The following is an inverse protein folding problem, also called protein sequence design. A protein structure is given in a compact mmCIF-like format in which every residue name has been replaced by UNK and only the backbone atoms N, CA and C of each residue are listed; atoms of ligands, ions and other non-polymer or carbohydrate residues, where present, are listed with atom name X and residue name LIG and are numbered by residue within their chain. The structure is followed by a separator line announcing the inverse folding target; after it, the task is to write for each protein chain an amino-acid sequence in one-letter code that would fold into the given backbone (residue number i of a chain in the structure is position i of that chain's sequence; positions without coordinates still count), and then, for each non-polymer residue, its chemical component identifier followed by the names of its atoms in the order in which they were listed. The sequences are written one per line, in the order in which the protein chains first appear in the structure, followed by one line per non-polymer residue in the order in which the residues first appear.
data_IF_229200510912
#
_entry.id   IF_229200510912
#
_cell.length_a   1.000
_cell.length_b   1.000
_cell.length_c   1.000
_cell.angle_alpha   90.00
_cell.angle_beta   90.00
_cell.angle_gamma   90.00
#
_symmetry.space_group_name_H-M   'P 1'
#
loop_
_entity.id
_entity.type
_entity.pdbx_description
1 polymer ?
#
# COMPACT_ATOMS: atom_id res chain seq x y z
N UNK A 1 -6.72 -12.03 17.61
CA UNK A 1 -7.56 -12.23 16.34
C UNK A 1 -8.26 -10.83 16.45
N UNK A 2 -8.72 -10.19 17.38
CA UNK A 2 -9.57 -9.25 17.43
C UNK A 2 -9.02 -7.92 17.57
N UNK A 3 -7.87 -7.51 17.98
CA UNK A 3 -6.43 -6.93 17.92
C UNK A 3 -6.29 -6.28 16.76
N UNK A 4 -5.64 -7.30 15.83
CA UNK A 4 -5.44 -7.55 13.99
C UNK A 4 -6.69 -6.61 13.21
N UNK A 5 -7.88 -6.64 13.34
CA UNK A 5 -8.79 -6.21 12.70
C UNK A 5 -8.54 -4.81 12.41
N UNK A 6 -8.76 -3.71 13.14
CA UNK A 6 -8.32 -2.36 12.64
C UNK A 6 -7.50 -2.11 11.92
N UNK A 7 -6.08 -3.05 11.59
CA UNK A 7 -5.51 -2.78 11.30
C UNK A 7 -5.49 -3.36 9.29
N UNK A 8 -6.27 -4.65 9.41
CA UNK A 8 -7.05 -5.03 7.53
C UNK A 8 -7.35 -4.03 7.14
N UNK A 9 -6.36 -3.47 6.12
CA UNK A 9 -7.36 -2.97 5.24
C UNK A 9 -6.10 -2.48 4.31
N UNK A 10 -6.35 -1.86 2.95
CA UNK A 10 -5.85 -1.06 1.99
C UNK A 10 -5.42 -0.16 2.61
N UNK A 11 -4.29 0.87 2.53
CA UNK A 11 -3.82 1.72 3.51
C UNK A 11 -3.21 3.05 2.04
N UNK A 12 -3.66 4.12 1.68
CA UNK A 12 -3.20 4.73 0.60
C UNK A 12 -2.11 6.06 1.66
N UNK A 13 -0.87 6.13 1.16
CA UNK A 13 0.01 7.35 1.59
C UNK A 13 -0.34 8.62 0.99
N UNK A 14 0.04 8.79 2.27
CA UNK A 14 0.26 10.74 2.23
C UNK A 14 1.82 11.00 2.25
N UNK A 15 2.47 11.12 0.97
CA UNK A 15 3.80 11.60 0.68
C UNK A 15 4.31 13.17 1.37
N UNK A 16 3.13 14.09 1.79
CA UNK A 16 3.99 15.35 2.19
C UNK A 16 3.41 15.14 3.59
N UNK A 17 2.89 14.24 4.44
CA UNK A 17 2.85 14.16 5.88
C UNK A 17 3.77 13.18 6.30
N UNK A 18 5.02 12.72 5.62
CA UNK A 18 5.94 11.66 5.69
C UNK A 18 7.40 12.03 6.21
N UNK A 19 7.70 11.25 6.96
CA UNK A 19 9.55 11.80 6.86
C UNK A 19 10.17 11.01 7.09
N UNK A 20 11.34 11.40 6.47
CA UNK A 20 12.22 10.46 5.65
C UNK A 20 13.33 10.77 6.00
N UNK A 21 14.46 9.85 6.73
CA UNK A 21 15.83 10.03 7.19
C UNK A 21 16.76 9.07 6.86
N UNK A 22 16.17 8.57 6.25
CA UNK A 22 17.26 7.41 4.75
C UNK A 22 16.19 6.93 3.68
N UNK A 23 16.60 7.24 2.79
CA UNK A 23 15.80 7.49 1.27
C UNK A 23 14.85 8.41 0.45
N UNK A 24 14.50 8.55 -0.23
CA UNK A 24 13.82 9.40 -1.15
C UNK A 24 12.04 9.52 -0.44
N UNK A 25 11.54 10.61 -0.24
CA UNK A 25 10.20 10.50 -0.08
C UNK A 25 9.42 9.50 -1.74
N UNK A 26 8.72 8.92 -1.28
CA UNK A 26 7.74 8.48 -2.23
C UNK A 26 6.65 9.39 -2.97
N UNK A 27 6.38 9.40 -4.29
CA UNK A 27 5.71 9.97 -5.03
C UNK A 27 3.75 9.31 -4.88
N UNK A 28 3.98 8.27 -4.34
CA UNK A 28 2.57 8.01 -3.80
C UNK A 28 2.91 6.00 -3.64
N UNK A 29 2.13 5.41 -2.58
CA UNK A 29 2.18 4.20 -2.25
C UNK A 29 1.09 3.76 -1.56
N UNK A 30 1.00 1.93 -1.53
CA UNK A 30 0.00 1.83 -0.64
C UNK A 30 0.57 0.60 0.08
N UNK A 31 0.23 0.56 1.45
CA UNK A 31 0.43 -0.29 2.47
C UNK A 31 -1.31 -1.29 2.85
N UNK A 32 -1.00 -2.63 2.87
CA UNK A 32 -1.96 -3.55 2.91
C UNK A 32 -1.49 -4.46 3.65
N UNK A 33 -2.57 -4.64 5.04
CA UNK A 33 -2.49 -5.58 5.71
C UNK A 33 -3.84 -6.65 5.39
N UNK A 34 -3.25 -8.07 5.38
CA UNK A 34 -4.27 -8.99 5.26
C UNK A 34 -3.80 -10.24 6.16
N UNK A 35 -5.00 -10.78 6.78
CA UNK A 35 -5.39 -11.73 7.57
C UNK A 35 -5.64 -13.15 7.13
N UNK A 36 -4.53 -14.30 6.56
CA UNK A 36 -4.62 -15.63 6.22
C UNK A 36 -5.85 -16.13 6.97
N UNK A 37 -6.90 -16.90 6.81
CA UNK A 37 -8.47 -17.10 6.92
C UNK A 37 -7.65 -18.80 7.59
N UNK A 38 -8.29 -18.79 8.96
CA UNK A 38 -8.02 -19.94 9.80
C UNK A 38 -6.60 -19.78 10.28
N UNK A 39 -5.85 -18.83 10.45
CA UNK A 39 -4.47 -18.73 10.91
C UNK A 39 -4.02 -17.53 12.08
N UNK A 40 -3.18 -17.53 12.21
CA UNK A 40 -2.53 -15.76 13.21
C UNK A 40 -1.67 -15.17 11.93
N UNK A 41 -1.30 -15.88 11.25
CA UNK A 41 -0.96 -14.82 9.59
C UNK A 41 -1.38 -13.87 8.94
N UNK A 42 -0.63 -13.16 8.71
CA UNK A 42 -0.57 -11.91 8.50
C UNK A 42 0.40 -11.50 6.73
N UNK A 43 -0.75 -11.18 5.84
CA UNK A 43 0.14 -10.88 4.60
C UNK A 43 0.34 -9.19 4.85
N UNK A 44 1.79 -8.73 4.62
CA UNK A 44 1.88 -7.21 4.95
C UNK A 44 2.81 -7.23 3.32
N UNK A 45 1.88 -6.11 2.24
CA UNK A 45 2.36 -5.67 1.06
C UNK A 45 2.67 -3.95 1.05
N UNK A 46 4.12 -3.94 0.84
CA UNK A 46 4.51 -2.22 0.62
C UNK A 46 4.49 -2.27 -0.91
N UNK A 47 4.17 -1.50 -1.42
CA UNK A 47 3.96 -0.97 -3.32
C UNK A 47 3.81 0.86 -2.65
N UNK A 48 5.25 1.10 -3.69
CA UNK A 48 5.32 2.76 -3.70
C UNK A 48 5.90 2.99 -5.03
N UNK A 49 5.81 4.13 -5.63
CA UNK A 49 6.29 4.94 -6.72
C UNK A 49 7.40 5.60 -6.39
N UNK A 50 8.52 5.59 -6.64
CA UNK A 50 9.57 6.60 -6.77
C UNK A 50 9.13 8.37 -7.05
N UNK A 51 9.89 9.33 -7.38
CA UNK A 51 9.80 10.33 -7.48
C UNK A 51 9.52 10.07 -9.49
N UNK A 52 10.94 9.50 -9.58
CA UNK A 52 11.21 9.18 -11.12
C UNK A 52 10.27 7.76 -11.76
N UNK A 53 8.96 7.74 -11.25
CA UNK A 53 8.18 6.68 -11.53
C UNK A 53 8.62 5.86 -11.62
N UNK A 54 9.61 4.93 -10.75
CA UNK A 54 9.96 3.49 -10.83
C UNK A 54 8.95 2.60 -9.81
N UNK A 55 8.72 1.74 -10.11
CA UNK A 55 7.56 0.88 -9.26
C UNK A 55 8.65 -0.14 -8.17
N UNK A 56 8.19 0.10 -7.46
CA UNK A 56 8.52 -1.20 -6.14
C UNK A 56 7.35 -1.88 -5.26
N UNK A 57 7.73 -3.19 -4.99
CA UNK A 57 7.38 -4.05 -4.56
C UNK A 57 7.66 -4.75 -3.56
N UNK A 58 6.83 -4.79 -2.38
CA UNK A 58 7.44 -5.79 -1.28
C UNK A 58 6.31 -7.09 -0.70
N UNK A 59 6.09 -7.62 -0.27
CA UNK A 59 5.40 -8.81 0.77
C UNK A 59 6.06 -9.79 1.12
N UNK A 60 5.41 -9.61 2.45
CA UNK A 60 5.91 -11.06 3.19
C UNK A 60 4.96 -11.23 4.42
N UNK A 61 4.75 -12.83 4.49
CA UNK A 61 4.25 -13.36 5.34
C UNK A 61 4.76 -13.09 7.26
N UNK A 62 4.14 -13.10 7.82
CA UNK A 62 4.26 -12.50 9.44
C UNK A 62 3.22 -13.41 10.68
N UNK A 63 3.64 -14.77 11.08
CA UNK A 63 2.82 -15.05 12.23
C UNK A 63 2.86 -13.50 13.50
N UNK A 64 1.41 -13.26 13.65
CA UNK A 64 1.45 -11.99 14.91
C UNK A 64 0.65 -12.61 15.65
N UNK A 65 1.65 -14.08 16.47
CA UNK A 65 1.38 -14.44 17.85
C UNK A 65 2.33 -13.67 19.37
N UNK A 66 2.90 -12.84 18.76
CA UNK A 66 4.00 -12.40 19.90
C UNK A 66 5.34 -13.15 20.01
N UNK A 67 5.26 -14.90 19.73
CA UNK A 67 6.39 -15.28 19.40
C UNK A 67 7.40 -15.34 18.27
N UNK A 68 8.56 -15.36 18.58
CA UNK A 68 9.58 -15.04 18.07
C UNK A 68 9.76 -15.99 16.72
N UNK A 69 9.60 -15.76 15.74
CA UNK A 69 9.44 -16.87 14.44
C UNK A 69 10.49 -17.32 13.30
N UNK A 70 10.70 -17.75 12.64
CA UNK A 70 11.75 -17.88 12.02
C UNK A 70 11.34 -17.15 10.38
N UNK A 71 12.16 -16.24 9.82
CA UNK A 71 11.78 -14.99 8.56
C UNK A 71 12.02 -15.90 7.47
N UNK A 72 11.40 -15.68 6.37
CA UNK A 72 11.90 -16.58 5.19
C UNK A 72 12.85 -15.88 3.97
N UNK A 73 12.62 -14.32 4.34
CA UNK A 73 13.74 -14.08 3.84
C UNK A 73 15.24 -13.27 4.35
N UNK A 74 16.32 -14.58 4.10
CA UNK A 74 17.01 -14.49 5.08
C UNK A 74 18.15 -13.12 4.75
N UNK A 75 17.89 -12.92 3.61
CA UNK A 75 18.71 -11.18 3.31
C UNK A 75 18.72 -10.11 4.15
N UNK A 76 17.31 -10.10 4.57
CA UNK A 76 16.78 -9.21 5.08
C UNK A 76 16.88 -9.64 7.08
N UNK A 77 16.55 -10.09 7.64
CA UNK A 77 16.07 -11.18 8.27
C UNK A 77 16.75 -12.73 8.89
N UNK A 78 16.71 -12.61 9.95
CA UNK A 78 16.67 -14.40 10.24
C UNK A 78 15.53 -14.52 10.83
N UNK A 79 15.10 -14.18 11.81
CA UNK A 79 13.56 -14.32 13.11
C UNK A 79 13.04 -12.70 12.72
N UNK A 80 11.75 -13.15 12.90
CA UNK A 80 10.79 -12.10 13.12
C UNK A 80 9.94 -12.05 14.43
N UNK A 81 9.73 -10.91 15.05
CA UNK A 81 8.31 -11.01 16.37
C UNK A 81 7.72 -10.07 15.19
N UNK A 82 5.91 -10.29 15.30
CA UNK A 82 5.09 -8.87 15.41
C UNK A 82 3.92 -9.48 16.61
N UNK A 83 3.58 -8.61 17.37
CA UNK A 83 2.95 -8.14 18.52
C UNK A 83 2.13 -6.94 18.70
N UNK A 84 0.88 -7.22 18.80
CA UNK A 84 -0.10 -6.07 19.00
C UNK A 84 -0.46 -5.68 20.28
N UNK A 85 0.47 -5.20 21.10
CA UNK A 85 0.88 -4.23 22.67
C UNK A 85 -0.72 -3.80 22.87
N UNK A 86 -1.45 -3.71 21.95
CA UNK A 86 -2.96 -2.78 22.35
C UNK A 86 -3.86 -3.05 21.12
N UNK A 87 -5.14 -2.67 20.62
CA UNK A 87 -5.43 -2.37 19.58
C UNK A 87 -5.73 -1.25 18.58
N UNK A 88 -4.73 -0.04 19.03
CA UNK A 88 -4.07 0.97 18.13
C UNK A 88 -2.49 0.66 17.81
N UNK A 89 -2.16 -0.30 18.26
CA UNK A 89 -0.51 -0.13 17.99
C UNK A 89 0.04 -1.95 17.59
N UNK A 90 0.34 -2.39 16.52
CA UNK A 90 0.94 -2.99 15.92
C UNK A 90 2.70 -2.81 15.59
N UNK A 91 3.15 -3.59 16.34
CA UNK A 91 4.28 -3.48 15.75
C UNK A 91 5.35 -5.37 15.13
N UNK A 92 6.63 -4.84 14.78
CA UNK A 92 7.05 -5.96 13.89
C UNK A 92 8.33 -5.86 14.02
N UNK A 93 9.46 -6.86 14.72
CA UNK A 93 10.76 -6.57 14.85
C UNK A 93 11.29 -7.65 13.83
N UNK A 94 12.40 -7.09 13.46
CA UNK A 94 13.10 -7.91 12.54
C UNK A 94 14.70 -8.40 13.15
N UNK A 95 15.06 -9.39 13.05
CA UNK A 95 16.04 -9.89 13.70
C UNK A 95 17.11 -10.68 12.99
N UNK A 96 18.24 -9.83 13.00
CA UNK A 96 19.49 -10.83 12.61
C UNK A 96 20.55 -11.00 13.35
N UNK A 97 21.21 -12.41 13.32
CA UNK A 97 22.12 -12.83 14.03
C UNK A 97 22.14 -12.31 15.59
N UNK A 98 20.42 -12.81 15.78
CA UNK A 98 19.98 -11.79 17.44
C UNK A 98 19.60 -10.49 18.00
N UNK A 99 20.31 -9.91 16.55
CA UNK A 99 20.24 -8.51 17.12
C UNK A 99 18.61 -7.85 16.34
N UNK A 100 18.15 -6.92 16.50
CA UNK A 100 17.09 -5.95 16.22
C UNK A 100 17.45 -5.03 15.06
N UNK A 101 17.75 -5.56 14.02
CA UNK A 101 17.86 -5.12 12.68
C UNK A 101 16.84 -3.94 11.66
N UNK A 102 15.86 -3.82 11.79
CA UNK A 102 14.68 -3.23 11.88
C UNK A 102 13.22 -3.43 12.79
N UNK A 103 12.89 -2.33 12.76
CA UNK A 103 11.55 -2.06 13.64
C UNK A 103 10.61 -1.75 13.23
N UNK A 104 9.63 -1.84 13.28
CA UNK A 104 8.14 -1.38 12.16
C UNK A 104 7.15 -1.11 13.33
N UNK A 105 6.45 0.07 13.62
CA UNK A 105 5.15 0.40 14.66
C UNK A 105 4.27 0.87 13.68
N UNK A 106 3.05 0.38 13.40
CA UNK A 106 1.76 0.33 13.14
C UNK A 106 1.13 1.49 14.20
N UNK A 107 0.39 2.54 14.13
CA UNK A 107 -0.25 3.29 15.01
C UNK A 107 -1.36 3.86 14.32
N UNK A 108 -2.29 3.35 14.93
CA UNK A 108 -4.03 3.92 14.52
C UNK A 108 -4.06 5.35 15.31
N UNK A 109 -3.85 6.46 14.61
CA UNK A 109 -4.08 7.07 14.80
C UNK A 109 -5.65 7.83 15.41
N UNK A 110 -5.58 9.07 16.41
CA UNK A 110 -7.23 9.25 16.95
C UNK A 110 -7.97 9.48 15.19
N UNK A 111 -7.29 10.12 14.26
CA UNK A 111 -8.31 10.79 13.32
C UNK A 111 -8.51 9.74 12.17
N UNK A 112 -8.70 8.28 12.60
CA UNK A 112 -8.09 6.97 11.67
C UNK A 112 -6.88 7.02 10.52
N UNK A 113 -6.15 7.59 10.66
CA UNK A 113 -5.42 7.30 9.98
C UNK A 113 -4.31 6.48 10.41
N UNK A 114 -3.67 5.53 9.91
CA UNK A 114 -2.45 4.73 10.67
C UNK A 114 -0.95 5.57 9.85
N UNK A 115 -0.52 5.77 11.24
CA UNK A 115 1.09 5.86 11.21
C UNK A 115 2.19 4.94 10.78
N UNK A 116 2.91 4.10 10.19
CA UNK A 116 4.04 3.67 9.95
C UNK A 116 5.58 4.11 10.51
N UNK A 117 6.00 3.84 11.29
CA UNK A 117 7.20 4.42 11.87
C UNK A 117 8.11 3.10 11.73
N UNK A 118 9.27 3.10 10.31
CA UNK A 118 10.21 2.40 10.48
C UNK A 118 11.50 2.71 10.98
N UNK A 119 11.96 1.61 12.11
CA UNK A 119 13.34 2.24 12.32
C UNK A 119 14.40 1.28 12.48
N UNK A 120 16.14 1.45 11.68
CA UNK A 120 16.72 0.61 11.72
C UNK A 120 17.79 1.41 11.68
N UNK A 121 19.33 0.79 11.17
CA UNK A 121 20.88 0.87 11.08
C UNK A 121 21.08 1.33 9.30
N UNK A 122 21.75 2.48 9.18
CA UNK A 122 22.59 2.40 7.88
C UNK A 122 23.50 1.67 7.57
N UNK A 123 24.27 1.58 6.42
CA UNK A 123 25.77 0.68 6.17
C UNK A 123 26.86 1.12 6.99
N UNK A 124 26.72 2.23 8.18
CA UNK A 124 27.74 3.00 8.84
C UNK A 124 26.82 3.01 10.07
N UNK A 125 26.14 2.06 10.52
CA UNK A 125 25.73 2.03 12.24
C UNK A 125 25.13 2.73 12.48
N UNK A 126 24.88 4.63 11.69
CA UNK A 126 24.01 5.22 12.53
C UNK A 126 22.22 4.97 12.39
N UNK A 127 21.63 5.09 13.53
CA UNK A 127 20.28 5.24 13.53
C UNK A 127 19.28 5.75 12.52
N UNK A 128 18.70 5.51 11.75
CA UNK A 128 17.75 5.96 11.36
C UNK A 128 15.73 6.13 11.65
N UNK A 129 15.19 6.87 11.40
CA UNK A 129 13.81 6.38 11.47
C UNK A 129 13.20 7.63 10.37
N UNK A 130 12.29 6.52 9.67
CA UNK A 130 10.86 6.89 8.33
C UNK A 130 9.94 6.69 9.28
N UNK A 131 9.12 8.19 9.23
CA UNK A 131 7.40 7.95 9.41
C UNK A 131 6.80 8.29 8.33
N UNK A 132 5.50 7.24 8.19
CA UNK A 132 4.25 7.76 7.08
C UNK A 132 3.33 7.59 7.79
N UNK A 133 2.56 8.47 6.69
CA UNK A 133 1.26 8.92 7.18
C UNK A 133 0.46 8.07 6.22
N UNK A 134 -0.37 7.25 6.26
CA UNK A 134 -1.65 6.67 5.53
C UNK A 134 -3.29 6.99 5.90
N UNK A 135 -4.35 6.84 4.75
CA UNK A 135 -5.81 6.74 5.06
C UNK A 135 -6.03 5.70 4.39
N UNK A 136 -7.14 4.92 5.50
CA UNK A 136 -7.79 3.72 4.81
C UNK A 136 -8.23 4.30 3.55
N UNK A 137 -8.02 3.44 3.21
CA UNK A 137 -8.98 3.12 1.69
C UNK A 137 -10.20 2.63 2.08
N UNK A 138 -11.31 3.30 1.48
CA UNK A 138 -12.74 2.92 2.04
C UNK A 138 -12.62 1.67 0.86
N UNK A 139 -12.98 0.35 0.69
CA UNK A 139 -12.73 -0.54 -0.22
C UNK A 139 -14.45 -0.35 -0.27
N UNK A 140 -15.20 -0.11 -1.65
CA UNK A 140 -16.74 -0.77 -1.88
C UNK A 140 -16.25 -1.98 -1.89
N UNK A 141 -16.50 -2.77 -0.92
CA UNK A 141 -16.93 -4.12 -1.28
C UNK A 141 -18.19 -4.63 -2.32
N UNK A 142 -17.90 -5.04 -2.80
CA UNK A 142 -19.21 -5.46 -3.73
C UNK A 142 -19.87 -6.32 -2.51
N UNK A 143 -21.21 -6.12 -2.31
CA UNK A 143 -22.42 -6.88 -1.86
C UNK A 143 -22.70 -7.48 -1.98
N UNK A 144 -21.69 -8.58 -1.42
CA UNK A 144 -21.85 -10.05 -1.22
C UNK A 144 -22.87 -9.96 -0.28
N UNK A 145 -24.48 -10.12 -0.70
CA UNK A 145 -25.78 -10.68 -0.04
C UNK A 145 -25.30 -11.80 0.46
N UNK A 146 -24.71 -12.21 1.74
CA UNK A 146 -25.07 -13.33 2.47
C UNK A 146 -24.59 -13.11 3.84
N UNK A 147 -25.87 -12.57 4.22
CA UNK A 147 -26.12 -12.53 5.82
C UNK A 147 -27.39 -13.65 5.91
N UNK A 148 -27.07 -14.22 6.70
CA UNK A 148 -28.84 -15.71 6.85
C UNK A 148 -29.64 -14.50 7.08
N UNK A 149 -31.03 -14.48 6.94
CA UNK A 149 -32.02 -14.35 7.21
C UNK A 149 -32.58 -12.62 7.21
N UNK A 150 -31.74 -11.64 7.51
CA UNK A 150 -32.48 -10.39 6.68
C UNK A 150 -32.68 -9.73 5.64
N UNK A 151 -33.47 -10.28 4.88
CA UNK A 151 -34.01 -9.66 3.54
C UNK A 151 -34.19 -7.93 3.93
N UNK A 152 -32.51 -7.52 3.91
CA UNK A 152 -32.64 -6.18 3.60
C UNK A 152 -33.39 -5.59 2.23
N UNK A 153 -34.55 -5.57 2.17
CA UNK A 153 -35.15 -5.00 0.96
C UNK A 153 -33.94 -3.80 0.09
N UNK A 154 -33.01 -4.34 -0.59
CA UNK A 154 -32.37 -3.14 -1.72
C UNK A 154 -33.31 -2.56 -1.95
N UNK A 155 -33.46 -0.98 -1.48
CA UNK A 155 -34.41 0.00 -1.98
C UNK A 155 -33.45 0.58 -3.68
N UNK A 156 -35.11 0.67 -4.36
CA UNK A 156 -34.24 0.52 -6.05
C UNK A 156 -33.41 1.14 -6.69
N UNK A 157 -33.65 2.54 -5.85
CA UNK A 157 -32.25 3.75 -5.37
C UNK A 157 -30.82 2.89 -4.58
N UNK A 158 -30.54 1.92 -4.60
CA UNK A 158 -29.45 1.57 -3.89
C UNK A 158 -28.71 0.91 -5.35
N UNK A 159 -30.08 0.15 -6.16
CA UNK A 159 -29.57 -0.34 -7.17
C UNK A 159 -28.96 0.40 -8.21
N UNK A 160 -30.05 1.72 -8.51
CA UNK A 160 -29.75 2.62 -9.24
C UNK A 160 -28.31 3.39 -9.04
N UNK A 161 -28.26 3.68 -8.45
CA UNK A 161 -26.40 4.49 -7.57
C UNK A 161 -25.70 3.40 -7.96
N UNK A 162 -25.75 1.88 -7.55
CA UNK A 162 -24.85 1.04 -7.93
C UNK A 162 -24.38 0.99 -9.60
N UNK A 163 -25.39 1.01 -10.70
CA UNK A 163 -25.38 0.87 -11.99
C UNK A 163 -24.78 2.35 -12.68
N UNK A 164 -24.93 3.16 -11.92
CA UNK A 164 -24.72 4.77 -11.91
C UNK A 164 -23.11 5.04 -12.23
N UNK A 165 -23.04 4.40 -10.55
CA UNK A 165 -21.60 4.40 -10.37
C UNK A 165 -20.60 3.63 -11.07
N UNK A 166 -20.70 2.52 -12.01
CA UNK A 166 -20.62 1.19 -12.82
C UNK A 166 -20.41 2.02 -13.90
N UNK A 167 -21.28 2.71 -14.47
CA UNK A 167 -21.39 3.14 -15.80
C UNK A 167 -20.56 4.77 -15.87
N UNK A 168 -19.55 5.00 -14.75
CA UNK A 168 -19.28 6.10 -14.49
C UNK A 168 -17.79 5.99 -14.90
N UNK A 169 -17.27 5.03 -13.99
CA UNK A 169 -16.28 4.10 -14.02
C UNK A 169 -16.17 3.63 -15.49
N UNK A 170 -16.81 3.22 -16.06
CA UNK A 170 -16.63 2.56 -17.38
C UNK A 170 -16.04 3.76 -18.74
N UNK A 171 -17.26 4.97 -18.27
CA UNK A 171 -17.21 5.86 -18.91
C UNK A 171 -15.58 6.58 -19.06
N UNK A 172 -15.16 6.51 -17.84
CA UNK A 172 -14.20 7.31 -17.39
C UNK A 172 -12.77 6.34 -17.69
N UNK A 173 -12.81 5.11 -17.63
CA UNK A 173 -11.69 4.35 -18.10
C UNK A 173 -11.55 4.29 -19.74
N UNK A 174 -12.68 4.85 -20.59
CA UNK A 174 -12.75 4.82 -22.15
C UNK A 174 -12.21 6.30 -22.50
N UNK A 175 -12.42 6.94 -21.32
CA UNK A 175 -11.57 8.45 -21.71
C UNK A 175 -10.16 8.62 -21.53
N UNK A 176 -9.82 7.70 -20.69
CA UNK A 176 -8.22 7.56 -20.17
C UNK A 176 -7.57 6.69 -21.33
N UNK A 177 -8.39 5.69 -21.61
CA UNK A 177 -8.14 5.02 -23.44
C UNK A 177 -7.68 6.13 -24.59
N UNK A 178 -8.86 6.81 -24.33
CA UNK A 178 -8.65 7.88 -25.74
C UNK A 178 -7.56 9.17 -25.55
N UNK A 179 -7.14 9.26 -24.23
CA UNK A 179 -6.39 10.38 -23.97
C UNK A 179 -5.11 9.81 -24.44
N UNK A 180 -4.51 8.36 -23.48
CA UNK A 180 -3.50 7.45 -24.04
C UNK A 180 -3.26 7.54 -25.70
N UNK A 181 -4.29 6.98 -26.06
CA UNK A 181 -4.12 6.87 -27.80
C UNK A 181 -3.67 8.65 -28.32
N UNK A 182 -4.54 9.53 -27.95
CA UNK A 182 -4.02 10.76 -27.83
C UNK A 182 -2.38 11.32 -28.02
N UNK A 183 -2.00 10.96 -26.99
CA UNK A 183 -0.60 11.08 -26.04
C UNK A 183 0.21 10.60 -27.20
N UNK A 184 0.39 9.23 -27.80
CA UNK A 184 1.01 8.44 -28.69
C UNK A 184 0.57 9.02 -30.11
N UNK A 185 0.06 9.39 -30.33
CA UNK A 185 -0.16 10.07 -31.73
C UNK A 185 0.66 11.34 -32.16
N UNK A 186 0.47 12.15 -30.61
CA UNK A 186 1.44 13.61 -30.66
C UNK A 186 2.91 13.26 -30.50
N UNK A 187 3.03 12.19 -29.84
CA UNK A 187 4.52 11.73 -29.71
C UNK A 187 5.13 11.34 -31.24
N UNK A 188 4.57 10.78 -31.86
CA UNK A 188 4.72 10.13 -33.22
C UNK A 188 5.27 11.51 -34.01
N UNK A 189 4.10 12.51 -34.07
CA UNK A 189 4.18 13.87 -34.91
C UNK A 189 5.53 14.22 -34.14
N UNK A 190 5.58 14.62 -33.23
CA UNK A 190 6.38 15.43 -32.62
C UNK A 190 7.90 14.81 -32.70
N UNK A 191 8.14 13.28 -33.07
CA UNK A 191 9.09 12.51 -33.72
C UNK A 191 9.16 12.67 -35.00
N UNK A 192 8.58 12.69 -35.65
CA UNK A 192 8.50 12.62 -37.19
C UNK A 192 8.98 14.37 -37.35
N UNK A 193 8.61 15.64 -36.81
CA UNK A 193 8.85 16.77 -36.97
C UNK A 193 10.48 17.07 -36.36
N UNK A 194 10.95 16.42 -35.71
CA UNK A 194 12.02 16.21 -35.00
C UNK A 194 12.89 15.93 -36.45
N UNK A 195 12.40 14.63 -36.79
CA UNK A 195 13.17 14.61 -38.10
C UNK A 195 13.45 15.05 -38.86
N UNK A 196 12.24 15.95 -39.68
CA UNK A 196 12.38 16.74 -41.13
C UNK A 196 13.28 17.42 -40.55
N UNK A 197 13.49 18.39 -38.92
CA UNK A 197 14.41 18.88 -38.59
C UNK A 197 15.70 18.85 -39.07
N UNK A 198 16.18 17.55 -38.51
CA UNK A 198 17.43 17.22 -38.72
C UNK A 198 17.85 17.15 -39.97
N UNK A 199 17.17 16.54 -40.97
CA UNK A 199 16.83 16.70 -42.25
C UNK A 199 17.21 17.95 -43.50
N UNK A 200 16.90 18.96 -43.13
CA UNK A 200 16.72 20.21 -43.52
C UNK A 200 18.16 21.34 -43.25
N UNK A 201 18.67 20.51 -42.15
CA UNK A 201 20.07 20.74 -41.38
C UNK A 201 21.17 20.58 -41.96
N UNK A 202 20.69 19.52 -43.11
CA UNK A 202 22.43 18.90 -43.96
C UNK A 202 22.26 19.42 -45.46
#
# INVERSE_FOLDING_TARGET
MVQAYNFLASWQLFPEKGTYELGERPKSGIYKIEAIKDTKDLIVHHNWVSLENTAFASSYTINADGDLNDFQNHDLADKVQALFPDSVSFEIHFYKKGEVVLHIVHEIMPNGYLRVTQQGNREDGTAYTNAEMYHKQLSVLPYSASVSGAVIKATEEGVIKHKALTAMEEQTNMQLDQIRKQIELLALQAHEIQKRKELSML
#
